data_IF_955094486201
#
_entry.id   IF_955094486201
#
_cell.length_a   1.000
_cell.length_b   1.000
_cell.length_c   1.000
_cell.angle_alpha   90.00
_cell.angle_beta   90.00
_cell.angle_gamma   90.00
#
_symmetry.space_group_name_H-M   'P 1'
#
loop_
_entity.id
_entity.type
_entity.pdbx_description
1 polymer ?
#
# COMPACT_ATOMS: atom_id res chain seq x y z
N UNK A 1 7.79 -1.05 -29.73
CA UNK A 1 6.28 -1.70 -28.85
C UNK A 1 5.95 -0.50 -28.06
N UNK A 2 5.78 1.04 -28.39
CA UNK A 2 4.65 1.46 -27.85
C UNK A 2 3.29 1.89 -27.84
N UNK A 3 2.47 0.90 -28.65
CA UNK A 3 1.11 1.71 -29.32
C UNK A 3 0.54 1.22 -29.21
N UNK A 4 0.26 -0.12 -28.68
CA UNK A 4 -0.84 -1.39 -28.63
C UNK A 4 -1.97 -1.41 -27.48
N UNK A 5 -1.75 -0.58 -26.14
CA UNK A 5 -2.63 -0.24 -25.18
C UNK A 5 -3.41 1.47 -25.28
N UNK A 6 -2.61 2.21 -25.78
CA UNK A 6 -2.89 3.65 -26.08
C UNK A 6 -4.27 3.21 -27.27
N UNK A 7 -3.82 2.51 -28.46
CA UNK A 7 -4.59 2.26 -29.16
C UNK A 7 -6.01 1.35 -29.34
N UNK A 8 -6.52 0.77 -28.05
CA UNK A 8 -7.50 -0.20 -27.81
C UNK A 8 -9.05 0.50 -27.04
N UNK A 9 -8.33 1.77 -26.81
CA UNK A 9 -9.60 2.23 -25.92
C UNK A 9 -10.04 4.15 -26.44
N UNK A 10 -11.07 4.16 -27.76
CA UNK A 10 -12.05 5.07 -27.72
C UNK A 10 -12.01 6.02 -26.35
N UNK A 11 -12.02 6.98 -26.54
CA UNK A 11 -12.60 7.67 -25.11
C UNK A 11 -13.49 6.84 -23.97
N UNK A 12 -14.84 5.99 -24.41
CA UNK A 12 -15.86 5.03 -23.58
C UNK A 12 -16.00 4.14 -23.83
N UNK A 13 -14.86 3.32 -23.63
CA UNK A 13 -14.96 1.55 -23.89
C UNK A 13 -14.72 1.40 -22.58
N UNK A 14 -15.29 0.24 -21.69
CA UNK A 14 -15.27 -0.47 -20.09
C UNK A 14 -14.04 -1.07 -20.17
N UNK A 15 -13.12 -0.92 -19.48
CA UNK A 15 -11.93 -1.61 -19.15
C UNK A 15 -12.37 -3.11 -18.54
N UNK A 16 -12.18 -4.29 -19.26
CA UNK A 16 -12.33 -5.27 -18.50
C UNK A 16 -11.44 -5.93 -17.44
N UNK A 17 -12.01 -5.75 -16.47
CA UNK A 17 -11.10 -6.28 -15.05
C UNK A 17 -10.93 -7.70 -14.21
N UNK A 18 -9.92 -8.06 -13.88
CA UNK A 18 -10.29 -9.48 -12.97
C UNK A 18 -9.95 -9.13 -11.78
N UNK A 19 -10.66 -9.20 -11.14
CA UNK A 19 -10.49 -9.09 -9.24
C UNK A 19 -10.18 -10.52 -9.06
N UNK A 20 -8.69 -10.66 -8.07
CA UNK A 20 -8.36 -11.58 -7.47
C UNK A 20 -8.04 -11.71 -5.91
N UNK A 21 -9.07 -12.17 -5.43
CA UNK A 21 -9.23 -12.46 -3.65
C UNK A 21 -10.88 -11.21 -3.18
N UNK A 22 -11.34 -12.01 -2.68
CA UNK A 22 -12.97 -10.95 -2.41
C UNK A 22 -13.05 -11.31 -0.82
N UNK A 23 -12.22 -10.83 -0.06
CA UNK A 23 -11.97 -10.00 1.35
C UNK A 23 -12.65 -8.28 1.15
N UNK A 24 -12.45 -8.11 2.43
CA UNK A 24 -12.62 -6.97 2.68
C UNK A 24 -12.22 -5.84 1.54
N UNK A 25 -10.73 -5.96 1.37
CA UNK A 25 -10.28 -4.65 0.13
C UNK A 25 -10.70 -5.03 -0.97
N UNK A 26 -10.25 -6.46 -1.50
CA UNK A 26 -10.97 -6.85 -2.73
C UNK A 26 -12.18 -6.53 -2.64
N UNK A 27 -13.60 -6.55 -2.29
CA UNK A 27 -14.72 -6.02 -2.59
C UNK A 27 -15.20 -4.07 -2.15
N UNK A 28 -14.27 -4.06 -1.52
CA UNK A 28 -13.70 -2.04 -1.70
C UNK A 28 -13.27 -1.64 -2.92
N UNK A 29 -12.12 -2.72 -3.87
CA UNK A 29 -11.83 -2.14 -5.02
C UNK A 29 -13.29 -2.86 -6.10
N UNK A 30 -14.03 -3.30 -5.60
CA UNK A 30 -14.76 -3.89 -7.15
C UNK A 30 -15.95 -2.47 -6.65
N UNK A 31 -16.02 -2.19 -5.13
CA UNK A 31 -17.20 -1.14 -5.26
C UNK A 31 -16.84 0.25 -5.96
N UNK A 32 -15.42 0.53 -5.43
CA UNK A 32 -15.10 1.62 -6.43
C UNK A 32 -14.38 1.54 -7.73
N UNK A 33 -14.66 -0.08 -8.27
CA UNK A 33 -14.46 0.30 -9.55
C UNK A 33 -16.29 0.73 -10.21
N UNK A 34 -17.13 -0.22 -9.84
CA UNK A 34 -18.26 0.36 -9.97
C UNK A 34 -18.75 1.83 -9.92
N UNK A 35 -18.74 2.52 -8.93
CA UNK A 35 -18.90 3.28 -8.97
C UNK A 35 -18.22 4.76 -9.36
N UNK A 36 -16.89 4.13 -10.22
CA UNK A 36 -15.99 4.74 -11.59
C UNK A 36 -16.92 4.51 -13.03
N UNK A 37 -17.97 3.95 -12.87
CA UNK A 37 -19.04 3.55 -14.17
C UNK A 37 -17.68 2.51 -14.89
N UNK A 38 -16.83 1.82 -13.78
CA UNK A 38 -15.93 0.20 -15.04
C UNK A 38 -16.81 -1.34 -14.31
N UNK A 39 -17.68 -1.59 -15.18
CA UNK A 39 -18.73 -2.48 -14.53
C UNK A 39 -18.25 -3.64 -15.40
N UNK A 40 -17.52 -3.93 -16.67
CA UNK A 40 -16.85 -5.71 -17.14
C UNK A 40 -16.05 -6.01 -16.09
N UNK A 41 -16.28 -6.86 -15.05
CA UNK A 41 -15.14 -7.04 -13.64
C UNK A 41 -15.71 -8.61 -14.20
N UNK A 42 -14.62 -10.01 -14.01
CA UNK A 42 -14.72 -11.07 -13.60
C UNK A 42 -14.00 -11.08 -11.96
N UNK A 43 -14.37 -12.04 -11.51
CA UNK A 43 -14.70 -12.60 -9.95
C UNK A 43 -13.42 -13.73 -10.56
N UNK A 44 -12.37 -13.97 -9.63
CA UNK A 44 -11.36 -15.35 -9.14
C UNK A 44 -11.50 -15.20 -8.01
N UNK A 45 -12.16 -16.48 -7.15
CA UNK A 45 -12.16 -16.97 -6.38
C UNK A 45 -11.88 -18.52 -5.77
N UNK A 46 -10.71 -18.62 -4.74
CA UNK A 46 -10.87 -20.17 -4.45
C UNK A 46 -12.19 -20.51 -3.05
N UNK A 47 -13.19 -19.44 -3.20
CA UNK A 47 -14.52 -20.25 -2.05
C UNK A 47 -13.73 -20.03 -0.75
N UNK A 48 -12.88 -19.31 -0.47
CA UNK A 48 -12.58 -19.73 0.85
C UNK A 48 -12.27 -18.33 2.03
N UNK A 49 -12.78 -17.41 1.24
CA UNK A 49 -13.59 -16.15 2.09
C UNK A 49 -14.54 -16.11 2.82
N UNK A 50 -14.41 -15.44 3.93
CA UNK A 50 -15.71 -15.37 5.13
C UNK A 50 -16.91 -14.57 5.12
N UNK A 51 -16.56 -13.68 4.02
CA UNK A 51 -17.87 -12.52 3.58
C UNK A 51 -18.70 -13.28 2.95
N UNK A 52 -19.88 -13.03 2.94
CA UNK A 52 -21.37 -13.33 2.62
C UNK A 52 -21.37 -12.78 0.72
N UNK A 53 -21.99 -13.90 -0.28
CA UNK A 53 -21.66 -13.74 -1.41
C UNK A 53 -22.56 -13.10 -1.84
N UNK A 54 -23.59 -12.27 -0.97
CA UNK A 54 -24.64 -11.13 -2.15
C UNK A 54 -24.23 -9.72 -2.60
N UNK A 55 -23.30 -9.28 -2.12
CA UNK A 55 -22.43 -8.57 -2.90
C UNK A 55 -21.47 -9.02 -4.63
N UNK A 56 -21.15 -9.97 -4.26
CA UNK A 56 -20.53 -10.39 -6.06
C UNK A 56 -21.79 -11.39 -6.68
N UNK A 57 -22.95 -11.08 -6.64
CA UNK A 57 -23.99 -11.76 -7.67
C UNK A 57 -24.07 -10.69 -8.60
N UNK A 58 -24.37 -11.44 -10.28
CA UNK A 58 -24.28 -10.94 -11.32
C UNK A 58 -22.63 -11.09 -12.05
N UNK A 59 -21.67 -11.12 -11.12
CA UNK A 59 -20.61 -11.04 -11.71
C UNK A 59 -20.02 -12.38 -12.44
N UNK A 60 -19.08 -12.59 -13.66
CA UNK A 60 -18.55 -13.95 -13.84
C UNK A 60 -17.61 -14.40 -12.83
N UNK A 61 -17.83 -15.63 -12.12
CA UNK A 61 -16.59 -16.49 -11.35
C UNK A 61 -15.92 -17.29 -11.59
N UNK A 62 -14.58 -17.29 -11.68
CA UNK A 62 -13.81 -18.24 -12.06
C UNK A 62 -12.71 -18.61 -10.76
N UNK A 63 -12.40 -19.91 -10.85
CA UNK A 63 -11.73 -20.99 -9.96
C UNK A 63 -10.53 -21.08 -10.52
N UNK A 64 -10.08 -20.76 -12.11
CA UNK A 64 -9.23 -21.31 -11.96
C UNK A 64 -8.23 -20.11 -12.61
N UNK A 65 -7.45 -19.19 -12.07
CA UNK A 65 -6.52 -18.23 -13.10
C UNK A 65 -5.74 -17.94 -14.28
N UNK A 66 -5.43 -19.53 -14.69
CA UNK A 66 -5.00 -19.60 -16.14
C UNK A 66 -5.79 -19.25 -17.15
N UNK A 67 -7.02 -20.64 -16.80
CA UNK A 67 -8.39 -20.19 -17.44
C UNK A 67 -9.07 -18.88 -17.59
N UNK A 68 -9.25 -18.43 -16.38
CA UNK A 68 -9.70 -17.21 -16.37
C UNK A 68 -8.94 -15.77 -17.00
N UNK A 69 -7.77 -15.94 -17.24
CA UNK A 69 -6.76 -14.79 -17.73
C UNK A 69 -6.93 -15.12 -19.26
N UNK A 70 -7.04 -16.82 -19.90
CA UNK A 70 -7.20 -16.93 -21.48
C UNK A 70 -8.27 -16.77 -21.47
N UNK A 71 -9.64 -17.54 -21.29
CA UNK A 71 -10.86 -16.60 -21.57
C UNK A 71 -11.30 -15.42 -21.47
N UNK A 72 -10.67 -14.50 -20.57
CA UNK A 72 -11.40 -13.09 -20.55
C UNK A 72 -10.67 -12.58 -20.73
N UNK A 73 -9.42 -12.69 -20.92
CA UNK A 73 -8.18 -11.64 -21.40
C UNK A 73 -8.65 -10.14 -20.83
N UNK A 74 -8.11 -10.00 -19.16
CA UNK A 74 -8.27 -8.50 -19.28
C UNK A 74 -7.86 -7.74 -18.98
N UNK A 75 -7.86 -6.49 -19.39
CA UNK A 75 -6.95 -5.42 -19.34
C UNK A 75 -6.31 -5.18 -18.13
N UNK A 76 -6.81 -5.19 -17.08
CA UNK A 76 -6.38 -5.19 -15.75
C UNK A 76 -6.27 -6.34 -14.93
N UNK A 77 -5.29 -6.78 -13.84
CA UNK A 77 -5.96 -7.58 -12.68
C UNK A 77 -5.62 -6.79 -11.41
N UNK A 78 -6.46 -6.73 -10.24
CA UNK A 78 -6.67 -6.38 -9.11
C UNK A 78 -6.20 -7.88 -8.42
N UNK A 79 -5.14 -7.94 -7.67
CA UNK A 79 -4.43 -8.48 -6.53
C UNK A 79 -4.63 -8.51 -5.25
N UNK A 80 -5.43 -8.95 -4.28
CA UNK A 80 -5.98 -8.76 -3.22
C UNK A 80 -6.17 -9.52 -2.34
N UNK A 81 -6.01 -10.86 -2.68
CA UNK A 81 -5.35 -12.18 -2.44
C UNK A 81 -4.71 -12.04 -0.92
N UNK A 82 -4.69 -12.87 0.15
CA UNK A 82 -3.84 -12.83 0.90
C UNK A 82 -2.49 -12.54 0.51
N UNK A 83 -1.06 -12.04 1.37
CA UNK A 83 -0.32 -11.34 0.97
C UNK A 83 0.78 -12.44 0.10
N UNK A 84 0.99 -13.88 1.15
CA UNK A 84 1.90 -14.92 0.43
C UNK A 84 1.36 -15.46 -0.84
N UNK A 85 0.21 -15.08 -1.08
CA UNK A 85 -0.34 -15.59 -2.72
C UNK A 85 0.06 -14.32 -3.53
N UNK A 86 -0.01 -13.35 -3.36
CA UNK A 86 0.30 -11.94 -4.62
C UNK A 86 0.81 -12.57 -5.04
N UNK A 87 2.18 -13.15 -5.54
CA UNK A 87 3.02 -13.15 -6.51
C UNK A 87 2.48 -14.71 -7.61
N UNK A 88 1.52 -15.21 -6.96
CA UNK A 88 0.97 -16.78 -7.72
C UNK A 88 -0.13 -15.77 -8.38
N UNK A 89 -0.86 -14.77 -8.18
CA UNK A 89 -1.77 -14.22 -9.06
C UNK A 89 -0.62 -12.87 -9.99
N UNK A 90 -0.13 -12.21 -9.55
CA UNK A 90 0.90 -11.43 -10.43
C UNK A 90 1.68 -11.77 -11.67
N UNK A 91 2.25 -12.86 -11.20
CA UNK A 91 3.20 -13.06 -11.89
C UNK A 91 2.59 -13.68 -13.58
N UNK A 92 1.42 -14.57 -13.11
CA UNK A 92 1.11 -14.82 -14.65
C UNK A 92 0.20 -13.70 -15.14
N UNK A 93 -0.43 -13.18 -14.23
CA UNK A 93 -1.00 -11.54 -14.78
C UNK A 93 -0.17 -10.78 -15.76
N UNK A 94 0.92 -10.51 -15.02
CA UNK A 94 2.29 -9.69 -15.96
C UNK A 94 2.31 -10.69 -17.19
N UNK A 95 2.85 -11.70 -17.19
CA UNK A 95 2.83 -12.68 -18.18
C UNK A 95 2.04 -12.38 -19.90
N UNK A 96 1.01 -11.79 -19.32
CA UNK A 96 0.02 -11.42 -20.33
C UNK A 96 -0.34 -10.36 -20.51
N UNK A 97 0.77 -9.41 -20.01
CA UNK A 97 0.49 -7.95 -20.18
C UNK A 97 -0.48 -7.36 -19.87
N UNK A 98 -1.46 -7.55 -18.91
CA UNK A 98 -2.34 -6.33 -18.62
C UNK A 98 -1.55 -5.72 -17.74
N UNK A 99 -2.30 -4.67 -17.29
CA UNK A 99 -1.90 -3.94 -16.27
C UNK A 99 -2.32 -4.17 -15.03
N UNK A 100 -1.63 -4.57 -13.42
CA UNK A 100 -1.85 -4.63 -12.16
C UNK A 100 -2.18 -3.97 -11.27
N UNK A 101 -3.45 -3.77 -10.45
CA UNK A 101 -3.29 -3.22 -8.88
C UNK A 101 -2.59 -4.46 -8.00
N UNK A 102 -1.84 -4.25 -7.65
CA UNK A 102 -1.18 -5.03 -6.51
C UNK A 102 -1.36 -4.54 -4.93
N UNK A 103 -2.29 -5.15 -4.23
CA UNK A 103 -2.23 -4.77 -3.02
C UNK A 103 -0.63 -5.00 -1.86
N UNK A 104 -0.76 -4.07 -1.15
CA UNK A 104 0.50 -4.03 -0.12
C UNK A 104 0.62 -5.15 0.67
N UNK A 105 1.49 -5.67 1.35
CA UNK A 105 3.32 -5.57 0.64
C UNK A 105 3.00 -6.03 -0.27
N UNK A 106 3.81 -6.02 -1.34
CA UNK A 106 3.69 -6.65 -2.91
C UNK A 106 4.31 -8.34 -2.55
N UNK A 107 4.57 -8.82 -1.65
CA UNK A 107 5.26 -10.01 -1.43
C UNK A 107 4.73 -10.49 0.00
N UNK A 108 5.00 -12.06 0.70
CA UNK A 108 5.56 -12.00 2.26
C UNK A 108 6.85 -12.05 2.47
N UNK A 109 7.70 -12.24 1.06
CA UNK A 109 9.15 -12.00 1.51
C UNK A 109 9.99 -11.80 0.47
N UNK A 110 10.84 -11.96 0.06
CA UNK A 110 12.28 -11.54 -1.39
C UNK A 110 11.64 -13.06 -2.20
N UNK A 111 11.36 -13.60 -1.42
CA UNK A 111 11.32 -15.06 -3.21
C UNK A 111 10.53 -14.55 -4.11
N UNK A 112 11.01 -15.11 -5.20
CA UNK A 112 10.40 -14.84 -6.62
C UNK A 112 10.11 -12.97 -7.13
N UNK A 113 9.76 -12.26 -6.13
CA UNK A 113 10.10 -10.60 -6.29
C UNK A 113 10.92 -10.27 -7.86
N UNK A 114 12.30 -10.95 -7.81
CA UNK A 114 12.86 -10.62 -9.14
C UNK A 114 12.21 -11.26 -10.31
N UNK A 115 11.52 -12.65 -9.82
CA UNK A 115 10.57 -12.97 -11.29
C UNK A 115 9.19 -12.06 -11.93
N UNK A 116 8.94 -11.57 -10.63
CA UNK A 116 7.62 -10.12 -10.84
C UNK A 116 8.60 -9.71 -11.73
N UNK A 117 9.41 -8.80 -11.12
CA UNK A 117 10.64 -7.78 -11.72
C UNK A 117 10.79 -8.25 -13.36
N UNK A 118 11.38 -8.96 -13.16
CA UNK A 118 11.68 -9.52 -14.92
C UNK A 118 10.64 -9.80 -15.83
N UNK A 119 9.73 -10.28 -15.28
CA UNK A 119 8.58 -10.58 -15.97
C UNK A 119 7.63 -9.37 -16.35
N UNK A 120 7.43 -8.36 -15.72
CA UNK A 120 6.71 -7.21 -15.62
C UNK A 120 7.92 -6.16 -16.70
N UNK A 121 9.03 -6.11 -16.78
CA UNK A 121 10.28 -5.82 -17.68
C UNK A 121 9.96 -6.59 -18.85
N UNK A 122 10.07 -7.56 -19.29
CA UNK A 122 9.34 -8.40 -20.77
C UNK A 122 8.34 -7.96 -20.77
N UNK A 123 7.40 -7.95 -20.45
CA UNK A 123 5.93 -7.55 -20.82
C UNK A 123 5.57 -6.57 -21.17
N UNK A 124 6.00 -5.62 -20.65
CA UNK A 124 5.63 -3.56 -21.01
C UNK A 124 4.70 -3.87 -19.38
N UNK A 125 4.01 -4.45 -18.93
CA UNK A 125 2.86 -4.44 -18.02
C UNK A 125 3.22 -3.71 -16.77
N UNK A 126 2.36 -2.39 -16.42
CA UNK A 126 1.89 -0.89 -15.75
C UNK A 126 1.17 -1.91 -14.72
N UNK A 127 2.34 -1.48 -13.24
CA UNK A 127 2.12 -2.13 -11.81
C UNK A 127 1.78 -1.06 -11.23
N UNK A 128 0.47 -0.72 -10.53
CA UNK A 128 0.68 0.47 -9.32
C UNK A 128 0.29 -0.42 -8.27
N UNK A 129 1.28 0.11 -6.78
CA UNK A 129 1.33 -1.17 -5.67
C UNK A 129 0.53 -0.27 -4.85
N UNK A 130 -1.00 -0.43 -3.63
CA UNK A 130 -1.72 -0.15 -3.62
C UNK A 130 -1.23 0.19 -2.10
N UNK A 131 -0.40 1.97 -2.20
CA UNK A 131 -0.41 2.89 -0.95
C UNK A 131 -1.33 3.72 -1.01
N UNK A 132 -2.38 3.69 -0.41
CA UNK A 132 -3.72 4.28 -0.67
C UNK A 132 -3.02 6.00 -0.20
N UNK A 133 -2.30 6.18 1.36
CA UNK A 133 -1.96 7.13 1.60
C UNK A 133 -1.14 8.05 0.87
N UNK A 134 -0.73 8.01 -0.41
CA UNK A 134 0.28 8.42 -1.35
C UNK A 134 -1.42 9.40 -1.95
N UNK A 135 -2.66 9.23 -1.93
CA UNK A 135 -3.44 9.91 -2.36
C UNK A 135 -4.43 10.85 -1.18
N UNK A 136 -3.96 10.34 -0.02
CA UNK A 136 -4.44 11.04 1.40
C UNK A 136 -4.07 13.15 1.20
N UNK A 137 -4.97 14.10 1.22
CA UNK A 137 -4.65 15.14 0.52
C UNK A 137 -3.91 15.86 1.57
N UNK A 138 -3.37 15.84 3.30
CA UNK A 138 -2.70 15.90 4.19
C UNK A 138 -1.00 15.12 3.78
N UNK A 139 -1.05 14.07 3.43
CA UNK A 139 0.17 13.97 3.05
C UNK A 139 0.72 14.37 1.57
N UNK A 140 -0.40 14.38 1.02
CA UNK A 140 -0.02 15.51 -0.54
C UNK A 140 0.54 16.18 -0.12
N UNK A 141 -0.11 17.43 0.74
CA UNK A 141 0.08 18.58 0.75
C UNK A 141 1.45 18.65 2.05
N UNK A 142 1.81 17.60 2.57
CA UNK A 142 2.96 17.33 3.37
C UNK A 142 4.39 17.55 2.43
N UNK A 143 3.92 16.66 1.52
CA UNK A 143 5.09 16.37 0.17
C UNK A 143 5.27 17.65 -0.43
N UNK A 144 4.14 18.55 -0.73
CA UNK A 144 4.31 19.92 -1.93
C UNK A 144 5.41 20.78 -0.38
N UNK A 145 4.97 20.48 0.75
CA UNK A 145 5.89 21.61 1.02
C UNK A 145 7.45 21.12 1.48
N UNK A 146 7.36 20.25 1.70
CA UNK A 146 9.01 19.71 1.66
C UNK A 146 9.65 19.85 0.89
N UNK A 147 9.23 19.72 -0.49
CA UNK A 147 9.71 19.79 -2.13
C UNK A 147 9.63 21.23 -2.05
N UNK A 148 9.22 21.70 -1.95
CA UNK A 148 9.20 23.55 -2.03
C UNK A 148 10.54 23.80 -0.55
N UNK A 149 11.08 22.79 -0.03
CA UNK A 149 11.89 23.63 0.91
C UNK A 149 11.07 24.23 2.20
N UNK A 150 9.97 24.55 2.33
CA UNK A 150 9.36 25.01 3.02
C UNK A 150 10.11 25.09 4.88
N UNK A 151 10.99 23.81 4.95
CA UNK A 151 11.31 23.61 6.28
C UNK A 151 12.82 23.19 5.79
N UNK A 152 13.11 23.47 5.17
CA UNK A 152 14.59 23.56 4.89
C UNK A 152 14.94 22.05 4.76
N UNK A 153 16.71 21.75 4.75
CA UNK A 153 16.78 19.98 4.56
C UNK A 153 16.21 19.14 5.64
N UNK A 154 15.93 17.99 5.99
CA UNK A 154 14.89 17.36 6.56
C UNK A 154 16.14 16.60 7.20
N UNK A 155 16.00 16.98 8.34
CA UNK A 155 17.08 16.16 9.86
C UNK A 155 16.60 15.32 10.21
N UNK A 156 15.07 14.77 10.49
CA UNK A 156 14.91 13.44 11.11
C UNK A 156 13.32 13.04 11.23
N UNK A 157 12.86 12.09 11.07
CA UNK A 157 11.18 11.88 10.97
C UNK A 157 11.24 11.07 12.40
N UNK A 158 9.69 11.04 12.51
CA UNK A 158 9.02 10.17 13.71
C UNK A 158 7.67 9.58 12.91
N UNK A 159 7.15 8.21 13.26
CA UNK A 159 6.25 7.84 12.69
C UNK A 159 5.72 6.91 13.92
N UNK A 160 4.38 7.37 14.38
CA UNK A 160 4.03 6.28 15.30
C UNK A 160 2.56 5.94 14.77
N UNK A 161 2.21 4.52 14.70
CA UNK A 161 1.28 3.57 13.87
C UNK A 161 0.71 2.43 15.14
N UNK A 162 -0.29 2.90 15.89
CA UNK A 162 -0.78 1.94 16.56
C UNK A 162 -2.07 1.96 16.28
N UNK A 163 -2.85 0.47 16.49
CA UNK A 163 -4.32 0.43 16.15
C UNK A 163 -4.59 -1.34 16.43
N UNK A 164 -5.67 -1.37 17.13
CA UNK A 164 -6.29 -2.14 17.92
C UNK A 164 -6.55 -3.42 16.59
N UNK A 165 -6.06 -4.65 16.71
CA UNK A 165 -6.42 -5.42 15.83
C UNK A 165 -7.96 -5.93 15.52
N UNK A 166 -8.12 -5.95 16.40
CA UNK A 166 -9.82 -6.86 16.77
C UNK A 166 -10.62 -5.86 16.46
N UNK A 167 -10.44 -4.63 16.69
CA UNK A 167 -11.37 -3.53 16.21
C UNK A 167 -11.42 -2.92 14.41
N UNK A 168 -10.19 -3.55 13.95
CA UNK A 168 -10.42 -3.56 12.46
C UNK A 168 -11.68 -3.62 11.44
N UNK A 169 -12.35 -5.17 11.96
CA UNK A 169 -13.17 -5.72 11.29
C UNK A 169 -14.18 -6.64 12.53
N UNK A 170 -14.75 -5.90 13.26
CA UNK A 170 -15.64 -6.14 14.28
C UNK A 170 -16.76 -7.45 14.28
N UNK A 171 -17.21 -7.62 13.14
CA UNK A 171 -17.98 -8.50 11.89
C UNK A 171 -17.33 -9.76 11.70
N UNK A 172 -15.96 -9.96 11.98
CA UNK A 172 -14.92 -11.15 11.73
C UNK A 172 -14.18 -11.28 12.57
N UNK A 173 -13.86 -12.60 13.14
CA UNK A 173 -12.67 -12.93 13.54
C UNK A 173 -11.28 -12.51 13.26
N UNK A 174 -10.92 -11.11 13.84
CA UNK A 174 -9.32 -11.05 13.71
C UNK A 174 -8.39 -12.33 13.40
N UNK A 175 -8.18 -13.22 14.26
CA UNK A 175 -7.80 -14.62 14.16
C UNK A 175 -7.32 -15.26 13.18
N UNK A 176 -8.67 -15.42 12.08
CA UNK A 176 -8.86 -15.94 11.00
C UNK A 176 -7.98 -15.13 9.82
N UNK A 177 -8.11 -13.53 9.88
CA UNK A 177 -7.34 -12.55 9.18
C UNK A 177 -6.25 -12.73 8.99
N UNK A 178 -5.45 -12.43 7.73
CA UNK A 178 -4.09 -12.44 7.22
C UNK A 178 -3.34 -11.88 8.24
N UNK A 179 -3.76 -10.68 9.09
CA UNK A 179 -2.82 -9.28 9.02
C UNK A 179 -2.54 -10.52 10.96
N UNK A 180 -3.02 -11.43 11.45
CA UNK A 180 -2.79 -12.37 12.42
C UNK A 180 -1.84 -13.58 12.30
N UNK A 181 -2.17 -13.51 10.80
CA UNK A 181 -1.62 -15.05 10.40
C UNK A 181 0.02 -15.00 9.71
N UNK A 182 0.93 -15.21 10.12
CA UNK A 182 2.49 -15.79 9.99
C UNK A 182 2.27 -16.15 8.47
N UNK A 183 1.68 -17.31 8.21
CA UNK A 183 1.90 -17.79 7.15
C UNK A 183 0.82 -17.69 5.81
N UNK A 184 0.23 -16.56 6.03
CA UNK A 184 -0.39 -15.38 5.29
C UNK A 184 0.36 -14.52 4.69
N UNK A 185 1.36 -14.11 5.24
CA UNK A 185 2.10 -12.90 5.22
C UNK A 185 1.71 -11.34 6.24
N UNK A 186 1.04 -11.94 7.44
CA UNK A 186 0.34 -11.53 8.04
C UNK A 186 2.04 -11.07 9.10
N UNK A 187 1.80 -10.11 10.20
CA UNK A 187 2.47 -9.01 11.05
C UNK A 187 2.57 -7.65 10.64
N UNK A 188 2.94 -6.93 12.08
CA UNK A 188 2.51 -5.36 11.67
C UNK A 188 3.10 -4.92 11.24
N UNK A 189 5.05 -5.21 10.97
CA UNK A 189 5.70 -4.28 9.97
C UNK A 189 5.10 -4.72 8.71
N UNK A 190 4.56 -6.05 8.17
CA UNK A 190 3.95 -6.41 6.81
C UNK A 190 2.41 -5.34 6.58
N UNK A 191 1.96 -5.34 7.52
CA UNK A 191 0.54 -4.63 7.19
C UNK A 191 0.37 -3.88 7.33
N UNK A 192 1.03 -3.21 8.19
CA UNK A 192 1.46 -1.72 8.54
C UNK A 192 2.24 -0.75 7.76
N UNK A 193 3.12 -1.26 6.83
CA UNK A 193 3.98 -0.99 5.85
C UNK A 193 3.95 0.08 5.14
N UNK A 194 2.60 0.52 4.82
CA UNK A 194 2.04 2.54 4.55
C UNK A 194 3.39 3.32 5.22
N UNK A 195 3.32 3.36 6.38
CA UNK A 195 4.59 3.98 6.50
C UNK A 195 5.82 3.98 6.32
N UNK A 196 6.23 2.80 5.82
CA UNK A 196 7.72 2.08 5.41
C UNK A 196 7.39 2.98 3.80
N UNK A 197 6.40 3.01 3.54
CA UNK A 197 6.37 3.46 2.21
C UNK A 197 5.93 5.32 1.78
N UNK A 198 5.14 6.00 2.37
CA UNK A 198 5.14 7.23 2.65
C UNK A 198 6.16 7.91 3.11
N UNK A 199 7.03 7.48 4.39
CA UNK A 199 7.78 8.02 4.72
C UNK A 199 9.31 8.67 4.02
N UNK A 200 9.83 7.79 3.30
CA UNK A 200 10.68 7.65 2.12
C UNK A 200 10.20 8.65 1.30
N UNK A 201 9.30 8.26 0.76
CA UNK A 201 8.04 9.23 -0.05
C UNK A 201 8.03 10.94 -0.12
N UNK A 202 7.89 11.18 1.46
CA UNK A 202 7.44 12.27 1.70
C UNK A 202 8.94 12.82 2.17
N UNK A 203 10.23 12.36 2.09
CA UNK A 203 11.66 12.90 2.87
C UNK A 203 12.16 13.29 1.61
N UNK A 204 11.70 12.54 0.44
CA UNK A 204 12.09 12.42 -1.16
C UNK A 204 13.48 11.92 -1.26
N UNK A 205 13.67 11.10 0.06
CA UNK A 205 14.97 10.16 -0.03
C UNK A 205 15.26 8.83 0.58
N UNK A 206 15.73 7.56 -0.27
CA UNK A 206 15.67 6.40 0.10
C UNK A 206 16.51 6.14 1.40
N UNK A 207 15.79 4.82 1.97
CA UNK A 207 16.12 4.13 3.32
C UNK A 207 17.56 3.75 2.79
N UNK A 208 18.69 3.94 3.69
CA UNK A 208 19.96 3.07 2.84
C UNK A 208 20.13 1.75 4.09
N UNK A 209 19.48 2.34 5.28
CA UNK A 209 19.42 0.89 6.73
C UNK A 209 18.51 1.27 7.24
N UNK A 210 17.98 0.05 8.34
CA UNK A 210 17.22 -0.10 9.30
C UNK A 210 18.19 -0.74 10.17
N UNK A 211 17.46 -0.55 11.59
CA UNK A 211 17.52 -1.36 12.57
C UNK A 211 16.56 -1.42 13.56
N UNK A 212 16.38 -2.47 13.71
CA UNK A 212 14.73 -2.70 14.39
C UNK A 212 14.71 -4.38 15.22
N UNK A 213 13.33 -4.02 16.54
CA UNK A 213 13.05 -4.92 16.66
C UNK A 213 11.30 -5.46 16.33
N UNK A 214 11.04 -6.46 16.26
CA UNK A 214 9.77 -6.68 15.51
C UNK A 214 9.26 -7.96 16.15
N UNK A 215 7.94 -8.04 17.23
CA UNK A 215 8.25 -9.24 18.30
C UNK A 215 6.85 -9.15 18.44
N UNK A 216 5.98 -10.81 18.84
CA UNK A 216 4.81 -11.06 19.48
C UNK A 216 4.74 -10.69 21.28
N UNK A 217 4.55 -9.50 21.12
CA UNK A 217 4.74 -8.87 22.62
C UNK A 217 3.16 -9.15 23.56
N UNK A 218 2.27 -8.78 22.69
CA UNK A 218 1.05 -8.77 23.33
C UNK A 218 0.15 -10.30 23.76
N UNK A 219 -1.22 -10.12 24.60
CA UNK A 219 -1.64 -11.08 24.50
C UNK A 219 -2.84 -11.16 23.60
N UNK A 220 -2.70 -10.68 21.93
CA UNK A 220 -3.68 -11.17 20.94
C UNK A 220 -3.11 -12.12 20.75
N UNK A 221 -4.30 -13.52 20.40
CA UNK A 221 -3.85 -14.36 19.48
C UNK A 221 -3.52 -14.49 18.10
N UNK A 222 -2.18 -13.76 17.66
CA UNK A 222 -1.58 -13.76 16.55
C UNK A 222 -0.26 -14.93 16.25
N UNK A 223 0.04 -15.25 15.31
CA UNK A 223 1.03 -15.91 15.08
C UNK A 223 2.04 -15.24 14.49
N UNK A 224 1.99 -14.35 14.30
CA UNK A 224 2.91 -13.01 13.62
C UNK A 224 3.58 -11.78 14.79
N UNK A 225 4.08 -11.13 14.46
CA UNK A 225 4.44 -9.88 15.03
C UNK A 225 3.46 -9.13 15.39
N UNK A 226 3.42 -8.16 16.52
CA UNK A 226 2.05 -7.91 16.70
C UNK A 226 2.76 -5.74 17.37
N UNK A 227 3.75 -5.85 17.72
CA UNK A 227 4.68 -4.45 18.20
C UNK A 227 6.11 -4.48 17.41
N UNK A 228 6.19 -3.11 16.88
CA UNK A 228 7.72 -2.86 16.36
C UNK A 228 8.27 -1.68 16.67
N UNK A 229 9.41 -1.37 16.42
CA UNK A 229 10.09 -0.55 17.28
C UNK A 229 11.37 -0.77 15.65
N UNK A 230 11.65 0.47 14.86
CA UNK A 230 12.19 0.61 13.85
C UNK A 230 13.35 1.95 13.74
N UNK A 231 14.26 1.88 13.70
CA UNK A 231 15.08 3.08 13.16
C UNK A 231 15.60 2.97 11.83
N UNK A 232 15.22 3.94 11.16
CA UNK A 232 15.90 4.07 9.56
C UNK A 232 16.76 5.14 9.69
N UNK A 233 17.98 5.21 8.56
CA UNK A 233 19.05 6.49 7.97
C UNK A 233 18.45 6.24 6.89
N UNK A 234 17.96 7.57 6.57
CA UNK A 234 17.84 7.96 5.10
C UNK A 234 19.46 8.44 4.20
N UNK A 235 19.48 8.26 2.73
CA UNK A 235 19.34 8.79 2.08
C UNK A 235 20.68 10.39 2.24
N UNK A 236 21.44 10.83 2.59
CA UNK A 236 22.22 12.03 2.57
C UNK A 236 22.27 12.05 4.59
N UNK A 237 21.77 11.42 5.37
CA UNK A 237 22.30 11.12 6.91
C UNK A 237 20.87 11.07 7.58
N UNK A 238 20.07 11.82 7.35
CA UNK A 238 18.49 11.87 8.03
C UNK A 238 18.05 10.57 8.67
N UNK A 239 17.54 10.56 9.84
CA UNK A 239 17.70 9.90 10.57
C UNK A 239 15.89 9.51 11.07
N UNK A 240 15.50 8.46 10.94
CA UNK A 240 13.95 8.32 10.94
C UNK A 240 13.56 7.06 12.35
N UNK A 241 12.37 7.04 12.71
CA UNK A 241 12.05 6.34 13.82
C UNK A 241 10.43 5.67 13.43
N UNK A 242 10.36 4.33 13.43
CA UNK A 242 8.69 4.33 13.74
C UNK A 242 8.39 3.11 15.03
N UNK A 243 7.22 3.65 15.39
CA UNK A 243 6.50 2.13 16.30
C UNK A 243 5.20 1.89 15.42
N UNK A 244 4.87 0.74 15.28
CA UNK A 244 3.79 0.26 15.06
C UNK A 244 3.39 -0.82 15.66
N UNK A 245 2.33 -0.88 16.19
CA UNK A 245 1.73 -1.75 17.17
C UNK A 245 0.13 -2.38 16.51
N UNK A 246 -0.17 -3.46 17.29
CA UNK A 246 -1.76 -4.03 16.78
C UNK A 246 -2.84 -4.03 18.55
N UNK A 247 -1.84 -3.05 19.35
CA UNK A 247 -2.51 -3.03 20.82
C UNK A 247 -3.20 -1.94 21.40
N UNK A 248 -2.89 -0.65 20.08
CA UNK A 248 -3.18 1.01 20.42
C UNK A 248 -4.49 1.02 21.28
N UNK A 249 -5.06 1.49 22.11
CA UNK A 249 -6.49 1.76 22.40
C UNK A 249 -6.14 3.20 23.12
N UNK A 250 -6.92 4.46 22.18
CA UNK A 250 -7.11 4.43 21.18
C UNK A 250 -6.41 4.79 20.02
N UNK A 251 -6.70 4.25 18.74
CA UNK A 251 -6.04 4.05 17.91
C UNK A 251 -5.13 5.23 17.77
N UNK A 252 -3.90 5.65 17.29
CA UNK A 252 -3.41 6.39 16.71
C UNK A 252 -2.14 6.41 15.77
N UNK A 253 -2.49 7.43 14.81
CA UNK A 253 -1.72 7.53 13.43
C UNK A 253 -1.11 8.84 13.16
N UNK A 254 0.46 9.01 13.35
CA UNK A 254 0.79 10.17 13.00
C UNK A 254 2.27 10.45 12.80
N UNK A 255 2.69 11.83 12.13
CA UNK A 255 3.96 11.75 12.07
C UNK A 255 4.51 13.16 11.87
N UNK A 256 5.54 13.32 12.28
CA UNK A 256 6.52 14.28 12.37
C UNK A 256 7.62 14.48 12.14
N UNK A 257 8.22 15.36 10.96
CA UNK A 257 9.03 15.76 10.28
C UNK A 257 10.23 17.02 10.46
N UNK A 258 11.14 16.84 10.53
CA UNK A 258 11.83 18.06 11.42
C UNK A 258 12.96 18.07 10.32
N UNK A 259 13.04 19.51 9.98
CA UNK A 259 13.88 20.55 9.05
C UNK A 259 14.13 21.28 9.68
N UNK A 260 15.96 21.79 9.06
CA UNK A 260 16.48 23.01 9.48
C UNK A 260 15.82 23.94 10.02
N UNK A 261 14.63 24.58 9.15
CA UNK A 261 13.81 25.79 9.50
C UNK A 261 12.56 25.53 9.76
N UNK A 262 12.20 24.12 10.09
CA UNK A 262 11.01 24.28 11.03
C UNK A 262 10.20 22.71 10.77
N UNK A 263 9.00 22.23 10.99
CA UNK A 263 8.51 21.31 11.61
C UNK A 263 7.18 20.86 10.97
N UNK A 264 6.84 19.47 10.18
CA UNK A 264 5.63 19.42 9.92
C UNK A 264 5.18 18.25 10.83
N UNK A 265 3.55 18.45 11.14
CA UNK A 265 3.29 17.20 11.91
C UNK A 265 1.95 16.93 11.03
N UNK A 266 1.71 15.82 11.24
CA UNK A 266 0.02 15.30 10.67
C UNK A 266 -0.33 13.99 11.62
N UNK A 267 -1.95 14.31 11.50
CA UNK A 267 -2.27 12.76 12.31
C UNK A 267 -3.30 12.45 11.44
N UNK A 268 -3.89 11.30 11.69
CA UNK A 268 -5.44 10.67 10.95
C UNK A 268 -5.73 10.75 11.42
N UNK A 269 -6.30 11.27 12.66
CA UNK A 269 -7.48 11.68 13.21
C UNK A 269 -8.45 12.79 12.84
N UNK A 270 -7.98 13.77 11.99
CA UNK A 270 -8.25 15.31 11.42
C UNK A 270 -7.60 15.22 10.25
N UNK A 271 -6.61 14.66 9.88
CA UNK A 271 -6.20 14.77 8.75
C UNK A 271 -5.09 15.90 8.00
N UNK A 272 -5.26 17.10 8.89
CA UNK A 272 -4.66 18.12 8.52
C UNK A 272 -3.11 17.88 8.53
N UNK A 273 -2.76 18.55 7.42
CA UNK A 273 -1.20 18.69 7.23
C UNK A 273 -0.50 19.98 7.97
N UNK A 274 0.44 20.54 9.16
CA UNK A 274 0.50 21.28 9.83
C UNK A 274 2.21 21.79 9.80
N UNK A 275 2.38 23.09 9.60
CA UNK A 275 4.18 23.39 9.42
C UNK A 275 4.13 24.67 10.77
N UNK A 276 5.30 24.34 11.13
CA UNK A 276 6.05 25.37 11.57
C UNK A 276 7.10 26.18 11.12
N UNK A 277 7.19 27.32 11.27
CA UNK A 277 7.87 27.80 10.14
C UNK A 277 8.98 28.83 11.52
N UNK A 278 10.24 28.74 11.26
CA UNK A 278 11.11 29.12 12.26
C UNK A 278 10.72 30.72 12.12
N UNK A 279 11.22 31.36 10.92
CA UNK A 279 10.78 33.12 10.89
C UNK A 279 9.60 33.70 11.23
N UNK A 280 8.27 32.55 10.50
CA UNK A 280 7.03 33.18 11.52
C UNK A 280 6.78 32.52 12.92
N UNK A 281 7.53 31.96 13.49
CA UNK A 281 7.27 30.99 14.72
C UNK A 281 5.67 30.96 15.45
N UNK A 282 5.10 30.43 14.11
CA UNK A 282 3.63 30.07 14.12
C UNK A 282 3.45 28.34 13.10
N UNK A 283 2.18 28.14 13.59
CA UNK A 283 1.95 26.86 13.12
C UNK A 283 0.51 27.47 11.99
N UNK A 284 0.49 26.59 10.18
CA UNK A 284 -0.14 27.09 9.50
C UNK A 284 -0.88 25.76 9.26
N UNK A 285 -1.80 25.93 9.23
CA UNK A 285 -2.73 24.38 9.35
C UNK A 285 -3.41 23.99 7.91
N UNK A 286 -3.13 23.11 7.32
CA UNK A 286 -4.18 22.77 5.92
C UNK A 286 -4.97 21.77 6.48
N UNK A 287 -6.46 21.91 6.51
CA UNK A 287 -6.92 21.20 7.22
C UNK A 287 -7.61 20.30 5.77
N UNK A 288 -8.22 18.92 5.56
CA UNK A 288 -8.55 17.95 4.87
C UNK A 288 -9.96 18.92 3.82
N UNK A 289 -10.41 18.77 3.20
CA UNK A 289 -11.21 19.48 1.86
C UNK A 289 -12.57 18.78 2.80
N UNK A 290 -13.89 19.85 2.68
CA UNK A 290 -15.21 19.75 3.34
C UNK A 290 -15.49 18.32 3.04
N UNK A 291 -15.89 17.77 3.23
CA UNK A 291 -16.99 16.32 3.36
C UNK A 291 -15.67 15.81 2.96
N UNK A 292 -14.52 15.48 2.90
CA UNK A 292 -13.28 14.34 2.82
C UNK A 292 -13.67 13.05 3.98
N UNK A 293 -14.08 11.91 2.85
CA UNK A 293 -14.12 10.43 3.78
C UNK A 293 -12.86 9.65 3.61
N UNK A 294 -12.30 8.50 4.54
CA UNK A 294 -11.25 7.90 4.80
C UNK A 294 -11.29 6.99 3.02
N UNK A 295 -12.44 6.30 2.84
CA UNK A 295 -13.05 6.12 1.10
C UNK A 295 -12.17 6.52 0.16
N UNK A 296 -12.41 7.86 -0.03
CA UNK A 296 -12.20 8.88 -0.81
C UNK A 296 -10.58 8.65 -1.43
N UNK A 297 -9.15 8.74 -0.66
CA UNK A 297 -7.97 7.97 -1.07
C UNK A 297 -7.93 6.95 -1.97
N UNK A 298 -8.82 5.90 -1.60
CA UNK A 298 -9.21 4.37 -1.85
C UNK A 298 -9.90 5.03 -3.77
N UNK A 299 -10.40 5.08 -3.66
CA UNK A 299 -11.16 6.00 -5.24
C UNK A 299 -10.25 6.59 -5.47
N UNK A 300 -9.84 7.70 -5.28
CA UNK A 300 -8.76 8.51 -6.12
C UNK A 300 -7.51 7.20 -6.59
N UNK A 301 -7.18 6.44 -5.86
CA UNK A 301 -6.17 5.59 -6.28
C UNK A 301 -6.96 4.41 -7.64
N UNK A 302 -8.16 4.28 -6.73
CA UNK A 302 -8.68 3.24 -8.26
C UNK A 302 -9.31 3.76 -9.33
N UNK A 303 -9.21 5.18 -9.31
CA UNK A 303 -9.19 6.53 -10.50
C UNK A 303 -8.12 6.56 -11.13
N UNK A 304 -7.03 6.35 -10.41
CA UNK A 304 -5.46 6.79 -11.12
C UNK A 304 -5.31 5.03 -12.05
N UNK A 305 -5.35 4.50 -10.91
CA UNK A 305 -5.33 2.84 -11.76
C UNK A 305 -5.71 2.94 -12.81
N UNK A 306 -7.06 3.15 -13.15
CA UNK A 306 -8.21 3.07 -14.18
C UNK A 306 -7.11 3.95 -15.29
N UNK A 307 -6.66 5.53 -15.20
CA UNK A 307 -6.31 6.09 -15.97
C UNK A 307 -5.00 5.50 -16.48
N UNK A 308 -4.29 4.64 -15.36
CA UNK A 308 -2.62 3.98 -15.57
C UNK A 308 -3.42 2.94 -17.25
N UNK A 309 -4.14 2.41 -16.83
CA UNK A 309 -4.66 1.31 -17.97
C UNK A 309 -4.52 1.51 -19.23
N UNK A 310 -5.72 2.88 -18.89
CA UNK A 310 -6.10 3.74 -19.98
C UNK A 310 -4.94 4.69 -20.63
N UNK A 311 -3.57 4.65 -20.43
CA UNK A 311 -2.88 5.32 -20.88
C UNK A 311 -2.39 6.67 -20.37
N UNK A 312 -3.82 7.49 -19.88
CA UNK A 312 -3.50 8.35 -19.17
C UNK A 312 -2.18 9.74 -18.48
N UNK A 313 -1.97 7.95 -17.26
CA UNK A 313 -1.02 8.17 -16.39
C UNK A 313 -0.09 7.43 -16.53
N UNK A 314 1.27 7.54 -15.68
CA UNK A 314 2.22 6.37 -15.24
C UNK A 314 1.72 6.11 -13.77
N UNK A 315 1.77 4.86 -12.98
CA UNK A 315 2.21 4.58 -11.56
C UNK A 315 2.81 5.57 -10.83
N UNK A 316 1.98 6.26 -9.84
CA UNK A 316 2.47 7.03 -9.09
C UNK A 316 3.20 6.27 -7.88
N UNK A 317 3.22 5.00 -7.92
CA UNK A 317 3.19 3.90 -6.54
C UNK A 317 3.95 2.45 -7.36
N UNK A 318 5.23 2.82 -8.93
CA UNK A 318 5.40 1.82 -9.51
C UNK A 318 6.07 0.46 -8.68
N UNK A 319 5.84 -0.77 -9.31
CA UNK A 319 6.60 -2.43 -8.47
C UNK A 319 8.27 -1.91 -8.03
N UNK A 320 8.61 -0.61 -8.62
CA UNK A 320 9.82 -0.20 -7.82
C UNK A 320 9.89 0.28 -6.47
N UNK A 321 8.58 1.20 -6.24
CA UNK A 321 8.78 1.65 -4.85
C UNK A 321 8.44 0.25 -4.10
N UNK A 322 7.32 -0.37 -4.51
CA UNK A 322 6.98 -1.93 -3.50
C UNK A 322 8.33 -3.01 -3.20
N UNK A 323 8.87 -3.00 -4.57
CA UNK A 323 10.35 -3.70 -4.02
C UNK A 323 11.56 -2.86 -2.90
N UNK A 324 11.39 -1.67 -2.97
CA UNK A 324 12.21 -0.52 -1.71
C UNK A 324 11.09 -1.17 -0.32
N UNK A 325 9.94 -1.19 -0.56
CA UNK A 325 9.60 -1.54 0.90
C UNK A 325 9.33 -2.75 1.58
N UNK A 326 9.83 -3.66 0.25
CA UNK A 326 9.77 -5.30 0.65
C UNK A 326 10.95 -5.29 1.01
N UNK A 327 12.27 -4.69 0.77
CA UNK A 327 13.80 -4.93 1.35
C UNK A 327 13.49 -4.03 2.32
N UNK A 328 12.72 -3.14 2.71
CA UNK A 328 12.98 -2.19 4.35
C UNK A 328 12.64 -3.63 4.93
N UNK A 329 11.14 -4.05 4.46
CA UNK A 329 10.23 -4.96 5.74
C UNK A 329 11.27 -6.24 5.83
N UNK A 330 11.83 -6.84 5.01
CA UNK A 330 13.54 -7.68 5.15
C UNK A 330 14.17 -7.35 5.90
N UNK A 331 14.27 -6.32 5.79
CA UNK A 331 15.69 -5.84 6.46
C UNK A 331 15.66 -5.57 7.81
N UNK A 332 14.60 -5.58 8.40
CA UNK A 332 14.26 -5.04 9.81
C UNK A 332 13.86 -6.68 10.49
N UNK A 333 13.07 -7.50 9.63
CA UNK A 333 13.40 -9.12 10.38
C UNK A 333 14.64 -9.65 10.08
N UNK A 334 15.27 -9.28 9.51
CA UNK A 334 17.23 -9.26 9.44
C UNK A 334 17.91 -8.56 10.45
N UNK A 335 17.80 -7.06 10.80
CA UNK A 335 18.09 -6.70 11.71
C UNK A 335 17.63 -7.44 13.59
N UNK A 336 16.17 -7.71 13.13
CA UNK A 336 15.79 -8.33 14.73
C UNK A 336 16.43 -9.71 14.61
N UNK A 337 16.65 -10.62 13.69
CA UNK A 337 17.48 -11.62 13.81
C UNK A 337 19.03 -11.79 14.00
N UNK A 338 19.57 -10.78 13.35
CA UNK A 338 21.01 -10.76 13.66
C UNK A 338 21.58 -9.36 14.94
N UNK A 339 20.75 -8.35 15.27
CA UNK A 339 21.32 -7.51 16.14
C UNK A 339 21.67 -6.34 15.51
N UNK A 340 22.07 -6.00 14.27
CA UNK A 340 23.20 -5.30 13.60
C UNK A 340 21.74 -4.72 13.03
N UNK A 341 22.45 -2.88 12.07
CA UNK A 341 22.20 -2.67 11.31
C UNK A 341 22.06 -3.00 9.98
N UNK A 342 21.04 -3.06 9.22
CA UNK A 342 20.98 -4.06 8.04
C UNK A 342 20.71 -2.96 6.76
N UNK A 343 21.70 -2.93 5.46
CA UNK A 343 21.00 -2.29 4.59
C UNK A 343 19.82 -2.53 3.80
N UNK A 344 19.31 -1.73 3.03
CA UNK A 344 18.00 -2.27 2.24
C UNK A 344 18.13 -2.21 1.01
#
# INVERSE_FOLDING_TARGET
MRSDLALRYGKDENMKTLIAGLGSVGRRHLRNLIALGETDIVLYRTHKATLPDDELAGHPVETDLTEALKKHKPDAVIVSNPTSLHLDVAIPAAETGCAILLEKPIAASMERVDVLQKTVQKSGSKVLVAFQFRFHPGLVKTRELIQNGEIGRVVSASVHFGEYLPAWHPWEDYRQGYAARADMGGGVVATQCHSLDYLPWLVGKRVESVWGFADKLSDLEVSADDTAKIGVRFEGGALGSLHLDYTQQPPEHDFRIIGVNGTIKWNLSDGAARIYRTEKKDWDVYPLPAGWERNVMFQEQTKHFVDVVKGKAEPSCALGDGIRVQKIISAVYESQKTGFVTPT
#
